data_IF_076475029772
#
_entry.id   IF_076475029772
#
_cell.length_a   1.000
_cell.length_b   1.000
_cell.length_c   1.000
_cell.angle_alpha   90.00
_cell.angle_beta   90.00
_cell.angle_gamma   90.00
#
_symmetry.space_group_name_H-M   'P 1'
#
loop_
_entity.id
_entity.type
_entity.pdbx_description
1 polymer ?
#
# COMPACT_ATOMS: atom_id res chain seq x y z
N UNK A 1 -33.27 12.34 43.20
CA UNK A 1 -33.80 13.33 41.75
C UNK A 1 -33.26 14.08 41.62
N UNK A 2 -32.59 13.62 40.22
CA UNK A 2 -31.49 14.47 39.53
C UNK A 2 -32.18 15.01 38.20
N UNK A 3 -31.75 16.57 37.93
CA UNK A 3 -31.93 17.20 36.73
C UNK A 3 -31.11 16.87 35.66
N UNK A 4 -31.54 17.52 34.34
CA UNK A 4 -30.75 17.20 32.99
C UNK A 4 -29.91 18.23 33.65
N UNK A 5 -28.42 18.72 33.39
CA UNK A 5 -27.41 20.13 33.35
C UNK A 5 -27.73 20.84 31.77
N UNK A 6 -28.19 20.08 31.03
CA UNK A 6 -28.52 20.70 29.89
C UNK A 6 -29.85 21.10 29.81
N UNK A 7 -31.09 20.89 30.00
CA UNK A 7 -32.00 21.53 30.06
C UNK A 7 -33.20 21.77 31.28
N UNK A 8 -32.93 21.42 32.53
CA UNK A 8 -33.53 21.31 33.87
C UNK A 8 -34.26 20.58 33.69
N UNK A 9 -34.91 19.92 33.07
CA UNK A 9 -36.00 18.92 33.25
C UNK A 9 -35.63 17.90 34.03
N UNK A 10 -36.59 16.94 34.52
CA UNK A 10 -36.72 15.90 35.89
C UNK A 10 -35.67 14.77 35.03
N UNK A 11 -34.91 13.78 36.05
CA UNK A 11 -34.60 12.70 35.19
C UNK A 11 -35.11 11.95 35.59
N UNK A 12 -35.94 10.28 34.81
CA UNK A 12 -36.16 9.29 35.42
C UNK A 12 -35.16 8.79 36.11
N UNK A 13 -35.11 7.60 36.76
CA UNK A 13 -34.26 6.51 37.34
C UNK A 13 -33.67 5.66 36.21
N UNK A 14 -34.45 5.43 35.64
CA UNK A 14 -34.90 3.98 34.44
C UNK A 14 -34.12 5.48 32.83
N UNK A 15 -33.06 4.79 32.50
CA UNK A 15 -33.02 5.35 30.96
C UNK A 15 -31.36 6.09 30.83
N UNK A 16 -31.09 5.92 29.89
CA UNK A 16 -29.36 6.49 29.46
C UNK A 16 -29.75 7.89 28.85
N UNK A 17 -30.92 7.74 28.40
CA UNK A 17 -30.96 9.96 27.94
C UNK A 17 -32.28 9.89 28.43
N UNK A 18 -32.02 12.11 28.66
CA UNK A 18 -32.76 12.66 29.11
C UNK A 18 -34.45 12.46 28.70
N UNK A 19 -35.47 12.49 28.70
CA UNK A 19 -36.85 12.27 28.37
C UNK A 19 -37.48 13.62 27.68
N UNK A 20 -36.55 14.78 28.28
CA UNK A 20 -37.09 16.20 27.82
C UNK A 20 -36.35 17.03 26.57
N UNK A 21 -34.64 16.69 26.61
CA UNK A 21 -33.97 17.05 25.43
C UNK A 21 -33.75 15.93 24.46
N UNK A 22 -33.45 14.37 24.57
CA UNK A 22 -33.02 13.63 23.77
C UNK A 22 -31.80 13.73 24.44
N UNK A 23 -30.64 14.57 25.13
CA UNK A 23 -29.26 14.03 25.42
C UNK A 23 -29.19 13.12 26.02
N UNK A 24 -27.61 12.25 25.87
CA UNK A 24 -27.85 11.25 27.57
C UNK A 24 -27.44 12.06 28.59
N UNK A 25 -27.56 11.41 29.72
CA UNK A 25 -27.25 11.60 30.94
C UNK A 25 -26.16 11.52 31.16
N UNK A 26 -24.99 12.61 31.81
CA UNK A 26 -24.20 13.07 32.17
C UNK A 26 -24.21 13.07 33.73
N UNK A 27 -23.98 12.04 34.12
CA UNK A 27 -23.55 11.70 35.88
C UNK A 27 -22.28 12.05 36.53
N UNK A 28 -22.88 13.70 36.82
CA UNK A 28 -21.76 14.17 37.57
C UNK A 28 -21.50 13.07 38.32
N UNK A 29 -19.86 12.44 38.58
CA UNK A 29 -20.00 11.99 40.02
C UNK A 29 -18.31 11.24 39.13
N UNK A 30 -17.06 11.34 39.35
CA UNK A 30 -15.85 11.03 39.21
C UNK A 30 -15.22 11.41 38.31
N UNK A 31 -14.14 12.86 37.66
CA UNK A 31 -13.26 12.63 37.05
C UNK A 31 -12.84 11.41 36.61
N UNK A 32 -12.63 11.04 35.54
CA UNK A 32 -11.92 9.79 35.40
C UNK A 32 -12.76 9.51 34.05
N UNK A 33 -12.00 9.77 32.85
CA UNK A 33 -12.06 8.53 31.88
C UNK A 33 -13.37 8.92 30.63
N UNK A 34 -13.46 10.12 29.73
CA UNK A 34 -13.93 10.06 28.82
C UNK A 34 -13.98 8.35 27.85
N UNK A 35 -14.72 7.85 27.77
CA UNK A 35 -15.01 6.18 27.16
C UNK A 35 -14.85 6.62 26.11
N UNK A 36 -14.18 7.16 25.27
CA UNK A 36 -13.62 6.77 24.20
C UNK A 36 -13.76 5.50 24.13
N UNK A 37 -14.61 4.56 22.99
CA UNK A 37 -15.21 3.42 22.61
C UNK A 37 -13.78 2.72 22.28
N UNK A 38 -12.92 2.13 23.58
CA UNK A 38 -11.60 1.15 23.53
C UNK A 38 -12.23 0.60 22.43
N UNK A 39 -12.60 0.68 21.10
CA UNK A 39 -12.46 -0.19 20.32
C UNK A 39 -11.34 -1.49 20.67
N UNK A 40 -11.36 -2.66 20.74
CA UNK A 40 -10.66 -3.32 21.56
C UNK A 40 -9.18 -3.68 20.53
N UNK A 41 -8.57 -2.88 21.48
CA UNK A 41 -6.88 -2.78 20.20
C UNK A 41 -6.79 -4.30 20.57
N UNK A 42 -7.14 -4.84 19.99
CA UNK A 42 -6.30 -6.29 19.18
C UNK A 42 -4.94 -6.45 18.72
N UNK A 43 -4.10 -6.42 20.03
CA UNK A 43 -2.97 -6.05 19.61
C UNK A 43 -2.18 -6.14 18.51
N UNK A 44 -2.25 -5.02 17.88
CA UNK A 44 -1.50 -4.60 16.01
C UNK A 44 -0.15 -5.77 16.06
N UNK A 45 -0.08 -7.15 15.63
CA UNK A 45 0.55 -7.70 15.49
C UNK A 45 1.53 -7.65 13.70
N UNK A 46 2.54 -7.05 14.17
CA UNK A 46 3.38 -7.02 12.69
C UNK A 46 4.27 -7.98 12.40
N UNK A 47 3.64 -8.44 10.66
CA UNK A 47 4.12 -9.28 10.11
C UNK A 47 5.63 -9.24 9.20
N UNK A 48 5.75 -7.89 8.65
CA UNK A 48 6.96 -7.69 7.79
C UNK A 48 7.15 -5.96 8.69
N UNK A 49 8.61 -6.15 9.05
CA UNK A 49 9.05 -4.46 9.18
C UNK A 49 10.66 -4.59 8.62
N UNK A 50 10.25 -3.57 7.41
CA UNK A 50 11.00 -3.53 6.56
C UNK A 50 11.41 -1.97 6.08
N UNK A 51 12.55 -1.37 5.99
CA UNK A 51 12.98 0.14 5.39
C UNK A 51 11.73 0.28 4.13
N UNK A 52 10.99 1.30 4.13
CA UNK A 52 9.71 1.75 3.92
C UNK A 52 8.56 1.12 3.31
N UNK A 53 8.53 -0.17 4.14
CA UNK A 53 7.24 -1.44 3.72
C UNK A 53 7.19 -2.01 5.47
N UNK A 54 5.77 -1.87 6.15
CA UNK A 54 5.39 -2.38 7.26
C UNK A 54 4.17 -2.90 7.22
N UNK A 55 4.13 -4.00 7.48
CA UNK A 55 2.48 -5.13 7.36
C UNK A 55 2.17 -5.14 8.89
N UNK A 56 1.17 -4.95 9.17
CA UNK A 56 0.55 -5.21 10.41
C UNK A 56 -1.06 -6.10 10.08
N UNK A 57 -1.62 -6.51 10.97
CA UNK A 57 -3.15 -7.21 10.71
C UNK A 57 -4.10 -6.39 10.68
N UNK A 58 -3.96 -4.88 10.28
CA UNK A 58 -5.05 -4.01 10.29
C UNK A 58 -4.99 -2.75 9.40
N UNK A 59 -3.53 -2.66 8.79
CA UNK A 59 -3.20 -1.79 8.14
C UNK A 59 -1.73 -2.24 7.45
N UNK A 60 -1.65 -1.74 6.27
CA UNK A 60 -0.35 -1.54 5.43
C UNK A 60 0.44 -0.69 4.89
N UNK A 61 1.69 -0.04 5.55
CA UNK A 61 2.05 1.15 5.84
C UNK A 61 3.22 1.02 4.00
N UNK A 62 3.22 1.45 3.35
CA UNK A 62 3.92 1.51 2.11
C UNK A 62 5.11 2.73 2.06
N UNK A 63 6.12 3.11 2.14
CA UNK A 63 6.73 4.20 2.02
C UNK A 63 5.65 5.49 3.04
N UNK A 64 5.09 6.63 2.34
CA UNK A 64 4.24 7.70 2.96
C UNK A 64 2.39 7.29 2.52
N UNK A 65 2.22 6.09 2.05
CA UNK A 65 0.85 5.53 2.07
C UNK A 65 0.29 4.36 2.79
N UNK A 66 -0.79 4.79 3.36
CA UNK A 66 -1.31 3.70 4.50
C UNK A 66 -2.82 3.20 3.90
N UNK A 67 -2.97 1.56 3.48
CA UNK A 67 -3.67 1.19 3.89
C UNK A 67 -4.61 -0.24 4.45
N UNK A 68 -5.72 0.12 4.21
CA UNK A 68 -6.65 -0.78 5.44
C UNK A 68 -6.51 -2.02 4.79
N UNK A 69 -6.33 -2.86 5.80
CA UNK A 69 -6.58 -4.59 5.34
C UNK A 69 -8.08 -4.67 5.24
N UNK A 70 -8.30 -4.17 5.74
CA UNK A 70 -10.64 -4.49 5.64
C UNK A 70 -11.05 -4.47 4.27
N UNK A 71 -10.40 -3.47 3.02
CA UNK A 71 -10.59 -3.49 2.16
C UNK A 71 -10.08 -4.21 0.72
N UNK A 72 -8.53 -5.14 0.97
CA UNK A 72 -8.09 -5.65 0.53
C UNK A 72 -8.67 -7.22 0.04
N UNK A 73 -8.65 -7.06 -1.28
CA UNK A 73 -9.37 -8.60 -1.75
C UNK A 73 -8.04 -9.19 -2.60
N UNK A 74 -7.28 -8.89 -2.90
CA UNK A 74 -5.98 -9.80 -2.82
C UNK A 74 -4.81 -8.95 -3.48
N UNK A 75 -3.74 -9.31 -2.96
CA UNK A 75 -2.21 -9.12 -3.64
C UNK A 75 -1.25 -9.46 -4.80
N UNK A 76 -1.19 -8.74 -5.48
CA UNK A 76 0.05 -9.64 -6.53
C UNK A 76 1.14 -9.01 -6.77
N UNK A 77 2.55 -9.54 -6.85
CA UNK A 77 3.48 -9.26 -7.21
C UNK A 77 3.48 -9.51 -8.93
N UNK A 78 3.57 -7.99 -9.63
CA UNK A 78 3.56 -7.57 -11.00
C UNK A 78 5.18 -7.39 -11.90
N UNK A 79 5.56 -7.87 -12.44
CA UNK A 79 6.65 -7.87 -13.15
C UNK A 79 6.33 -6.60 -14.59
N UNK A 80 7.14 -5.27 -14.18
CA UNK A 80 7.00 -3.90 -15.33
C UNK A 80 8.53 -4.24 -15.62
N UNK A 81 7.88 -4.61 -17.30
CA UNK A 81 9.19 -4.90 -17.88
C UNK A 81 9.77 -3.74 -18.22
N UNK A 82 11.16 -4.15 -18.46
CA UNK A 82 11.76 -2.64 -18.87
C UNK A 82 11.49 -2.28 -20.49
N UNK A 83 11.20 -1.11 -20.82
CA UNK A 83 11.23 -0.50 -22.43
C UNK A 83 11.96 -0.62 -23.09
N UNK A 84 12.44 -1.77 -23.68
CA UNK A 84 13.61 -2.34 -24.29
C UNK A 84 13.37 -2.11 -26.17
N UNK A 85 12.20 -1.63 -26.26
CA UNK A 85 12.33 -1.58 -27.95
C UNK A 85 13.12 -0.66 -28.58
N UNK A 86 13.56 0.80 -27.65
CA UNK A 86 14.56 1.95 -27.94
C UNK A 86 16.00 1.14 -28.32
N UNK A 87 16.35 0.43 -27.49
CA UNK A 87 17.80 0.12 -27.38
C UNK A 87 17.91 -1.13 -28.91
N UNK A 88 17.21 -2.42 -28.81
CA UNK A 88 17.16 -2.91 -29.32
C UNK A 88 17.32 -2.15 -31.16
N UNK A 89 16.33 -1.46 -31.42
CA UNK A 89 16.18 -0.92 -32.77
C UNK A 89 17.34 0.06 -32.87
N UNK A 90 18.20 0.42 -32.17
CA UNK A 90 19.65 1.17 -32.12
C UNK A 90 20.66 0.00 -32.71
N UNK A 91 20.42 -1.19 -31.72
CA UNK A 91 21.49 -2.48 -32.64
C UNK A 91 20.81 -2.64 -33.85
N UNK A 92 19.96 -2.80 -34.32
CA UNK A 92 19.75 -3.39 -35.16
C UNK A 92 19.85 -2.39 -36.36
N UNK A 93 19.52 -0.94 -36.03
CA UNK A 93 20.49 -0.07 -37.36
C UNK A 93 21.66 -0.29 -37.12
N UNK A 94 22.29 -0.32 -36.01
CA UNK A 94 23.99 -0.77 -36.34
C UNK A 94 24.16 -1.83 -37.35
N UNK A 95 23.48 -3.10 -37.06
CA UNK A 95 23.55 -4.15 -37.87
C UNK A 95 23.54 -4.06 -39.10
N UNK A 96 22.43 -3.03 -39.50
CA UNK A 96 22.23 -2.57 -41.11
C UNK A 96 23.68 -1.59 -41.59
N UNK A 97 23.99 -0.66 -40.79
CA UNK A 97 25.35 -0.08 -41.16
C UNK A 97 26.35 -1.05 -41.45
N UNK A 98 26.61 -1.97 -40.67
CA UNK A 98 27.98 -2.41 -41.03
C UNK A 98 27.60 -3.26 -42.27
N UNK A 99 26.72 -3.49 -43.35
CA UNK A 99 26.86 -3.89 -44.83
C UNK A 99 27.22 -3.15 -46.08
N UNK A 100 27.36 -1.40 -45.31
CA UNK A 100 27.93 -0.31 -46.02
C UNK A 100 29.32 -0.63 -46.24
N UNK A 101 30.38 -0.16 -47.07
CA UNK A 101 32.05 -0.56 -46.83
C UNK A 101 32.44 0.73 -46.22
N UNK A 102 31.96 2.15 -46.48
CA UNK A 102 32.45 3.20 -45.30
C UNK A 102 31.78 3.88 -44.15
N UNK A 103 30.50 2.64 -43.62
CA UNK A 103 29.90 3.03 -42.71
C UNK A 103 29.94 1.69 -41.68
N UNK A 104 30.90 1.13 -41.61
CA UNK A 104 31.22 0.00 -40.96
C UNK A 104 31.83 0.29 -39.57
N UNK A 105 32.62 1.47 -39.53
CA UNK A 105 33.20 1.41 -38.36
C UNK A 105 31.69 2.14 -37.48
N UNK A 106 31.20 3.00 -37.87
CA UNK A 106 29.61 3.44 -37.15
C UNK A 106 28.74 2.31 -37.05
N UNK A 107 28.49 1.19 -37.35
CA UNK A 107 27.74 0.07 -37.52
C UNK A 107 27.80 -0.69 -36.06
N UNK A 108 29.23 -0.42 -36.25
CA UNK A 108 30.07 -1.62 -34.34
C UNK A 108 29.61 -1.08 -33.46
N UNK A 109 30.20 0.49 -33.51
CA UNK A 109 29.98 1.59 -32.62
C UNK A 109 28.16 1.19 -32.28
N UNK A 110 27.31 1.67 -33.17
CA UNK A 110 25.68 1.67 -32.58
C UNK A 110 26.02 0.56 -32.14
N UNK A 111 26.01 -0.64 -32.89
CA UNK A 111 25.57 -2.32 -32.30
C UNK A 111 25.87 -2.36 -31.16
N UNK A 112 27.38 -2.09 -30.42
CA UNK A 112 28.30 -2.39 -29.06
C UNK A 112 27.25 -1.34 -28.28
N UNK A 113 26.84 0.05 -28.64
CA UNK A 113 25.94 0.75 -27.64
C UNK A 113 24.89 0.22 -27.32
N UNK A 114 23.83 -0.14 -28.82
CA UNK A 114 22.58 -0.68 -28.49
C UNK A 114 22.99 -1.84 -27.62
N UNK A 115 23.86 -2.58 -27.50
CA UNK A 115 23.53 -4.08 -27.07
C UNK A 115 24.12 -3.83 -25.35
N UNK A 116 25.04 -3.09 -24.94
CA UNK A 116 25.56 -2.59 -23.63
C UNK A 116 23.77 -2.02 -22.69
N UNK A 117 23.51 -0.73 -23.69
CA UNK A 117 21.76 0.16 -23.46
C UNK A 117 21.24 -1.30 -23.12
N UNK A 118 21.27 -2.10 -24.06
CA UNK A 118 20.16 -3.30 -24.16
C UNK A 118 19.69 -4.22 -22.45
N UNK A 119 21.38 -4.37 -22.47
CA UNK A 119 21.34 -4.95 -21.27
C UNK A 119 21.28 -4.51 -20.35
N UNK A 120 21.58 -3.16 -19.61
CA UNK A 120 21.60 -2.25 -18.35
C UNK A 120 20.47 -1.81 -18.05
N UNK A 121 19.07 -1.96 -18.92
CA UNK A 121 17.93 -2.09 -18.72
C UNK A 121 17.22 -2.95 -17.81
N UNK A 122 17.29 -2.57 -16.54
CA UNK A 122 16.83 -3.81 -15.17
C UNK A 122 15.01 -3.58 -15.20
N UNK A 123 14.49 -4.66 -15.60
CA UNK A 123 12.88 -5.07 -14.76
C UNK A 123 12.53 -4.23 -13.82
N UNK A 124 11.42 -4.05 -13.16
CA UNK A 124 10.75 -3.89 -12.10
C UNK A 124 10.12 -4.43 -11.87
N UNK A 125 9.80 -4.14 -10.56
CA UNK A 125 8.86 -5.10 -9.70
C UNK A 125 7.79 -4.11 -9.09
N UNK A 126 6.84 -4.36 -8.92
CA UNK A 126 5.53 -3.74 -8.50
C UNK A 126 4.37 -4.88 -7.43
N UNK A 127 4.00 -4.03 -6.28
CA UNK A 127 2.90 -4.88 -5.42
C UNK A 127 2.28 -4.28 -6.31
N UNK A 128 0.98 -5.23 -6.51
CA UNK A 128 -0.38 -4.56 -7.09
C UNK A 128 -1.72 -5.41 -5.97
N UNK A 129 -1.73 -4.54 -5.85
CA UNK A 129 -2.76 -4.35 -4.71
C UNK A 129 -4.61 -4.33 -5.22
N UNK A 130 -5.67 -4.95 -5.51
CA UNK A 130 -6.68 -5.23 -6.06
C UNK A 130 -7.18 -4.72 -4.93
N UNK A 131 -8.50 -3.97 -4.88
CA UNK A 131 -9.35 -3.53 -3.58
C UNK A 131 -10.73 -3.38 -4.46
N UNK A 132 -12.01 -2.53 -3.69
CA UNK A 132 -12.67 -2.70 -3.82
C UNK A 132 -13.69 -1.04 -5.01
N UNK A 133 -12.38 -0.43 -5.29
CA UNK A 133 -12.18 0.76 -5.66
C UNK A 133 -11.40 0.57 -7.29
N UNK A 134 -10.94 -0.64 -7.29
CA UNK A 134 -10.02 -1.18 -8.76
C UNK A 134 -8.60 -2.00 -8.03
N UNK A 135 -7.67 -1.59 -9.06
CA UNK A 135 -6.32 -2.14 -9.00
C UNK A 135 -5.32 -1.21 -8.96
N UNK A 136 -4.72 -0.83 -8.38
CA UNK A 136 -3.50 -0.03 -7.63
C UNK A 136 -2.16 -0.42 -7.60
N UNK A 137 -1.73 0.27 -8.53
CA UNK A 137 0.16 -0.15 -8.03
C UNK A 137 0.34 0.65 -7.05
N UNK A 138 0.87 -0.28 -5.79
CA UNK A 138 1.14 0.27 -4.41
C UNK A 138 2.77 0.92 -4.37
N UNK A 139 3.15 -0.39 -4.73
CA UNK A 139 5.04 -0.08 -4.95
C UNK A 139 5.69 -0.63 -5.89
N UNK A 140 6.72 -0.24 -5.88
CA UNK A 140 7.79 -0.16 -7.45
C UNK A 140 8.97 -0.22 -6.93
N UNK A 141 9.63 -1.64 -6.84
CA UNK A 141 11.05 -1.93 -6.62
C UNK A 141 12.01 -2.16 -7.90
N UNK A 142 13.20 -2.33 -8.05
CA UNK A 142 14.22 -3.12 -8.84
C UNK A 142 14.73 -4.40 -7.97
N UNK A 143 14.38 -4.28 -7.00
CA UNK A 143 14.49 -5.77 -6.04
C UNK A 143 13.05 -7.00 -6.29
N UNK A 144 13.26 -7.52 -6.83
CA UNK A 144 12.39 -8.90 -6.53
C UNK A 144 11.90 -9.54 -5.16
N UNK A 145 12.97 -9.40 -4.53
CA UNK A 145 13.37 -10.53 -3.17
C UNK A 145 12.21 -9.71 -2.06
N UNK A 146 12.69 -8.40 -2.05
CA UNK A 146 12.05 -6.82 -1.75
C UNK A 146 10.67 -7.19 -1.62
N UNK A 147 9.85 -7.36 -2.84
CA UNK A 147 8.52 -7.07 -3.07
C UNK A 147 8.02 -8.55 -2.55
N UNK A 148 8.39 -9.50 -2.86
CA UNK A 148 7.83 -10.79 -2.50
C UNK A 148 7.77 -11.22 -1.30
N UNK A 149 8.73 -10.38 -0.70
CA UNK A 149 8.75 -10.56 1.18
C UNK A 149 7.63 -9.70 1.07
N UNK A 150 7.38 -8.87 0.63
CA UNK A 150 5.83 -7.59 1.18
C UNK A 150 4.52 -8.52 0.32
N UNK A 151 4.21 -8.85 -0.25
CA UNK A 151 3.38 -9.91 -0.82
C UNK A 151 3.42 -10.98 -0.45
N UNK A 152 4.10 -11.92 0.76
CA UNK A 152 4.35 -12.77 1.47
C UNK A 152 3.62 -12.58 2.85
N UNK A 153 3.98 -11.01 3.28
CA UNK A 153 3.62 -11.01 4.46
C UNK A 153 1.72 -10.69 4.42
N UNK A 154 1.71 -9.72 3.40
CA UNK A 154 0.64 -9.22 3.11
C UNK A 154 -0.34 -10.62 3.01
N UNK A 155 -0.21 -11.32 2.18
CA UNK A 155 -0.76 -12.89 2.07
C UNK A 155 -1.22 -13.78 3.65
N UNK A 156 0.07 -13.41 4.93
CA UNK A 156 0.44 -14.14 5.95
C UNK A 156 -1.01 -13.12 6.48
N UNK A 157 -0.90 -12.04 6.24
CA UNK A 157 -1.57 -10.66 7.56
C UNK A 157 -3.11 -11.02 7.16
N UNK A 158 -3.71 -11.27 5.52
CA UNK A 158 -4.87 -11.42 5.11
C UNK A 158 -5.30 -12.83 5.89
N UNK A 159 -4.55 -14.14 5.73
CA UNK A 159 -5.18 -15.57 6.57
C UNK A 159 -4.98 -15.32 7.82
N UNK A 160 -4.03 -14.72 8.54
CA UNK A 160 -4.69 -14.38 9.73
C UNK A 160 -5.53 -13.82 10.68
N UNK A 161 -6.61 -12.92 9.41
CA UNK A 161 -7.66 -12.22 10.05
C UNK A 161 -8.71 -12.73 9.91
N UNK A 162 -8.67 -14.28 8.64
CA UNK A 162 -9.73 -14.60 8.63
C UNK A 162 -9.96 -16.15 9.69
#
# INVERSE_FOLDING_TARGET
MGFCTHCGGELGEQGAFCPHCGKSKTVAGNAGTAVVAVQKTESEKTFLSLPGATVTNSRIILWNKTYAMAGLTSVRSTVIAAKRGWPIAVALLGLILLVGPDTRGFGVVSLVVGLIWAFSLKDQYAVTISSASGELQALVSKDKNYINDIVGAINQAIVYRN
#
